data_IF_318843297446
#
_entry.id   IF_318843297446
#
_cell.length_a   1.000
_cell.length_b   1.000
_cell.length_c   1.000
_cell.angle_alpha   90.00
_cell.angle_beta   90.00
_cell.angle_gamma   90.00
#
_symmetry.space_group_name_H-M   'P 1'
#
loop_
_entity.id
_entity.type
_entity.pdbx_description
1 polymer ?
#
# COMPACT_ATOMS: atom_id res chain seq x y z
N UNK A 1 -43.77 -20.01 -21.53
CA UNK A 1 -43.17 -20.24 -20.65
C UNK A 1 -42.40 -21.44 -20.50
N UNK A 2 -41.12 -20.98 -19.74
CA UNK A 2 -39.77 -21.19 -19.56
C UNK A 2 -39.75 -22.58 -19.07
N UNK A 3 -38.56 -23.68 -19.04
CA UNK A 3 -38.61 -25.23 -18.82
C UNK A 3 -37.29 -25.01 -18.28
N UNK A 4 -36.91 -25.86 -17.15
CA UNK A 4 -35.10 -26.46 -17.06
C UNK A 4 -35.81 -27.79 -17.57
N UNK A 5 -34.38 -27.66 -18.32
CA UNK A 5 -34.30 -29.22 -19.26
C UNK A 5 -33.34 -30.21 -18.91
N UNK A 6 -32.67 -31.22 -17.84
CA UNK A 6 -31.97 -31.68 -17.90
C UNK A 6 -31.57 -32.93 -18.84
N UNK A 7 -30.57 -33.13 -19.48
CA UNK A 7 -30.02 -33.46 -20.57
C UNK A 7 -28.97 -34.43 -19.87
N UNK A 8 -29.31 -35.96 -19.72
CA UNK A 8 -28.00 -36.73 -19.43
C UNK A 8 -27.02 -36.99 -20.09
N UNK A 9 -25.62 -36.78 -19.67
CA UNK A 9 -24.33 -37.72 -20.19
C UNK A 9 -24.80 -39.22 -20.75
N UNK A 10 -24.65 -39.67 -21.89
CA UNK A 10 -24.94 -41.28 -22.12
C UNK A 10 -23.63 -41.85 -21.77
N UNK A 11 -22.55 -40.95 -21.54
CA UNK A 11 -21.49 -42.51 -21.50
C UNK A 11 -21.07 -41.96 -19.77
N UNK A 12 -21.86 -41.19 -18.75
CA UNK A 12 -21.67 -41.00 -17.33
C UNK A 12 -22.46 -41.67 -16.68
N UNK A 13 -21.73 -42.54 -15.35
CA UNK A 13 -22.75 -43.40 -14.39
C UNK A 13 -23.16 -42.65 -13.28
N UNK A 14 -22.31 -41.35 -13.10
CA UNK A 14 -22.73 -40.22 -12.09
C UNK A 14 -24.22 -40.03 -11.91
N UNK A 15 -24.66 -39.58 -10.57
CA UNK A 15 -25.99 -39.07 -10.65
C UNK A 15 -25.53 -37.38 -9.67
N UNK A 16 -25.88 -36.24 -10.89
CA UNK A 16 -26.11 -35.02 -10.63
C UNK A 16 -27.29 -34.45 -9.86
N UNK A 17 -27.16 -34.41 -8.56
CA UNK A 17 -28.24 -34.27 -7.76
C UNK A 17 -28.14 -32.55 -7.35
N UNK A 18 -29.61 -31.47 -6.94
CA UNK A 18 -29.45 -30.24 -7.04
C UNK A 18 -30.48 -30.24 -5.54
N UNK A 19 -29.29 -30.40 -4.37
CA UNK A 19 -29.69 -29.86 -3.07
C UNK A 19 -30.11 -28.80 -2.58
N UNK A 20 -31.29 -28.82 -1.56
CA UNK A 20 -31.41 -27.65 -0.88
C UNK A 20 -30.56 -27.43 -0.05
N UNK A 21 -29.97 -26.52 0.18
CA UNK A 21 -29.33 -25.98 1.63
C UNK A 21 -29.95 -26.68 3.19
N UNK A 22 -29.60 -27.27 4.17
CA UNK A 22 -30.26 -26.88 5.48
C UNK A 22 -30.61 -25.79 6.03
N UNK A 23 -31.79 -24.76 5.51
CA UNK A 23 -31.67 -23.28 5.81
C UNK A 23 -33.22 -23.42 6.08
N UNK A 24 -33.55 -22.19 7.23
CA UNK A 24 -34.85 -21.62 7.05
C UNK A 24 -35.51 -20.68 6.26
N UNK A 25 -34.18 -20.47 5.86
CA UNK A 25 -34.57 -19.13 5.06
C UNK A 25 -34.86 -19.28 3.63
N UNK A 26 -35.72 -18.71 2.91
CA UNK A 26 -36.53 -18.94 1.10
C UNK A 26 -35.37 -18.31 0.45
N UNK A 27 -34.59 -19.01 -0.41
CA UNK A 27 -33.57 -18.46 -1.29
C UNK A 27 -34.23 -18.56 -2.68
N UNK A 28 -33.95 -18.04 -3.59
CA UNK A 28 -33.85 -17.69 -5.24
C UNK A 28 -32.66 -17.79 -5.63
N UNK A 29 -32.64 -18.93 -6.51
CA UNK A 29 -31.37 -18.93 -7.43
C UNK A 29 -32.05 -18.48 -9.09
N UNK A 30 -31.80 -17.19 -8.93
CA UNK A 30 -32.22 -16.87 -10.80
C UNK A 30 -30.84 -17.10 -11.82
N UNK A 31 -30.99 -17.90 -12.84
CA UNK A 31 -30.19 -18.40 -13.36
C UNK A 31 -29.80 -17.04 -14.65
N UNK A 32 -29.14 -16.99 -15.58
CA UNK A 32 -29.04 -15.99 -16.65
C UNK A 32 -29.46 -15.90 -17.72
N UNK A 33 -29.91 -14.94 -18.03
CA UNK A 33 -30.84 -15.01 -19.36
C UNK A 33 -29.78 -15.10 -20.68
N UNK A 34 -28.50 -15.88 -20.40
CA UNK A 34 -27.55 -16.32 -21.59
C UNK A 34 -27.32 -17.35 -21.25
N UNK A 35 -26.50 -17.93 -22.40
CA UNK A 35 -25.70 -19.43 -22.35
C UNK A 35 -24.66 -18.77 -21.70
N UNK A 36 -23.93 -20.01 -20.59
CA UNK A 36 -23.07 -20.17 -20.13
C UNK A 36 -23.05 -21.45 -19.29
N UNK A 37 -21.90 -21.55 -18.22
CA UNK A 37 -21.39 -22.67 -17.36
C UNK A 37 -21.76 -22.06 -16.05
N UNK A 38 -22.24 -23.00 -15.43
CA UNK A 38 -22.08 -22.53 -13.66
C UNK A 38 -20.56 -23.13 -12.93
N UNK A 39 -19.76 -21.91 -12.92
CA UNK A 39 -18.77 -22.53 -12.00
C UNK A 39 -19.12 -23.32 -10.73
N UNK A 40 -18.18 -24.00 -10.43
CA UNK A 40 -17.81 -25.12 -8.82
C UNK A 40 -17.10 -24.27 -8.57
N UNK A 41 -16.98 -24.40 -7.05
CA UNK A 41 -15.88 -23.96 -6.02
C UNK A 41 -14.59 -24.39 -6.56
N UNK A 42 -14.03 -25.37 -7.24
CA UNK A 42 -13.17 -25.81 -7.57
C UNK A 42 -13.19 -25.64 -9.19
N UNK A 43 -13.85 -24.57 -9.75
CA UNK A 43 -13.90 -24.45 -11.69
C UNK A 43 -12.71 -23.49 -11.45
N UNK A 44 -12.04 -23.98 -13.04
CA UNK A 44 -11.51 -23.16 -13.66
C UNK A 44 -11.91 -21.75 -14.28
N UNK A 45 -11.87 -20.43 -13.29
CA UNK A 45 -12.57 -19.39 -13.38
C UNK A 45 -11.84 -18.23 -14.76
N UNK A 46 -10.92 -19.01 -15.60
CA UNK A 46 -10.03 -18.43 -16.71
C UNK A 46 -11.17 -17.41 -17.81
N UNK A 47 -12.20 -18.38 -17.99
CA UNK A 47 -13.08 -17.80 -18.86
C UNK A 47 -13.77 -16.43 -18.70
N UNK A 48 -13.95 -16.42 -17.29
CA UNK A 48 -14.62 -15.47 -16.39
C UNK A 48 -14.50 -14.07 -16.61
N UNK A 49 -15.18 -13.07 -17.72
CA UNK A 49 -14.92 -11.73 -18.29
C UNK A 49 -15.89 -10.95 -17.66
N UNK A 50 -15.00 -9.48 -17.68
CA UNK A 50 -15.97 -8.77 -16.84
C UNK A 50 -16.52 -9.13 -14.63
N UNK A 51 -15.20 -9.70 -14.60
CA UNK A 51 -15.23 -9.75 -13.53
C UNK A 51 -15.09 -8.92 -12.44
N UNK A 52 -15.16 -7.81 -11.69
CA UNK A 52 -14.93 -6.60 -10.99
C UNK A 52 -13.37 -7.01 -10.44
N UNK A 53 -12.89 -6.20 -11.40
CA UNK A 53 -11.45 -6.02 -10.81
C UNK A 53 -11.27 -5.97 -9.39
N UNK A 54 -10.88 -6.38 -8.62
CA UNK A 54 -10.34 -5.44 -6.97
C UNK A 54 -9.75 -4.51 -7.17
N UNK A 55 -10.29 -3.32 -6.64
CA UNK A 55 -9.62 -1.70 -6.57
C UNK A 55 -8.67 -2.16 -6.55
N UNK A 56 -7.14 -1.87 -6.89
CA UNK A 56 -6.20 -1.87 -6.08
C UNK A 56 -6.18 -0.82 -5.01
N UNK A 57 -5.41 -1.82 -3.74
CA UNK A 57 -5.32 -0.47 -2.75
C UNK A 57 -4.08 0.42 -2.91
N UNK A 58 -4.01 1.32 -3.19
CA UNK A 58 -2.72 2.56 -3.34
C UNK A 58 -2.76 3.41 -2.86
N UNK A 59 -1.90 3.63 -1.78
CA UNK A 59 -2.20 5.44 -1.48
C UNK A 59 -0.65 6.21 -1.81
N UNK A 60 -0.88 7.35 -2.13
CA UNK A 60 0.39 8.46 -2.34
C UNK A 60 0.44 9.74 -1.71
N UNK A 61 1.45 10.15 -0.99
CA UNK A 61 1.13 11.12 0.17
C UNK A 61 2.51 11.88 -0.42
N UNK A 62 2.52 13.08 0.34
CA UNK A 62 4.15 13.96 -0.50
C UNK A 62 3.49 15.30 0.90
N UNK A 63 4.34 16.33 1.14
CA UNK A 63 4.63 17.59 1.94
C UNK A 63 4.20 18.80 1.31
N UNK A 64 3.57 19.76 1.20
CA UNK A 64 3.42 20.98 0.79
C UNK A 64 3.98 22.49 1.07
N UNK A 65 5.08 22.23 2.23
CA UNK A 65 5.99 22.78 3.48
C UNK A 65 6.96 21.85 3.68
N UNK A 66 8.20 23.12 3.63
CA UNK A 66 9.56 22.40 4.06
C UNK A 66 9.37 21.80 5.56
N UNK A 67 10.43 21.03 5.57
CA UNK A 67 10.35 20.17 7.00
C UNK A 67 11.55 20.16 7.68
N UNK A 68 12.03 20.59 8.61
CA UNK A 68 12.64 20.75 9.53
C UNK A 68 13.32 19.39 10.16
N UNK A 69 14.39 18.82 9.98
CA UNK A 69 14.99 17.77 10.54
C UNK A 69 16.30 18.68 11.55
N UNK A 70 16.01 18.30 12.77
CA UNK A 70 17.25 19.00 13.67
C UNK A 70 18.25 17.61 13.90
N UNK A 71 19.44 18.17 13.98
CA UNK A 71 20.72 17.33 13.64
C UNK A 71 20.29 16.08 14.99
N UNK A 72 21.06 15.02 14.83
CA UNK A 72 21.20 13.62 15.60
C UNK A 72 19.42 13.28 16.08
N UNK A 73 18.60 13.45 15.14
CA UNK A 73 17.39 13.59 16.18
C UNK A 73 16.45 12.20 14.94
N UNK A 74 15.71 11.40 15.26
CA UNK A 74 14.50 11.25 14.49
C UNK A 74 13.40 11.66 14.38
N UNK A 75 13.10 12.44 13.40
CA UNK A 75 11.75 12.76 13.69
C UNK A 75 10.86 12.65 12.31
N UNK A 76 9.30 12.00 12.49
CA UNK A 76 8.90 11.55 12.20
C UNK A 76 7.69 12.94 10.85
N UNK A 77 7.92 12.34 9.54
CA UNK A 77 7.56 12.92 8.24
C UNK A 77 6.42 13.20 8.54
N UNK A 78 6.05 14.61 8.31
CA UNK A 78 4.64 14.90 8.23
C UNK A 78 3.90 14.79 6.64
N UNK A 79 3.87 14.26 6.06
CA UNK A 79 3.06 14.00 4.64
C UNK A 79 1.75 14.51 4.67
N UNK A 80 1.65 15.55 4.53
CA UNK A 80 0.21 16.29 4.99
C UNK A 80 -0.52 16.34 3.64
N UNK A 81 -0.20 15.56 2.43
CA UNK A 81 -1.03 16.23 0.75
C UNK A 81 -0.92 14.50 0.89
N UNK A 82 -2.40 13.84 0.41
CA UNK A 82 -2.27 12.78 -0.31
C UNK A 82 -2.38 12.58 -2.08
N UNK A 83 -2.42 12.18 -2.11
CA UNK A 83 -2.43 12.41 -4.11
C UNK A 83 -3.02 11.07 -4.39
N UNK A 84 -3.23 10.15 -3.96
CA UNK A 84 -3.57 8.98 -4.12
C UNK A 84 -4.32 8.28 -2.85
N UNK A 85 -5.32 7.88 -2.62
CA UNK A 85 -6.12 6.82 -1.53
C UNK A 85 -7.55 6.14 -2.02
N UNK A 86 -6.99 4.96 -2.13
CA UNK A 86 -8.11 4.31 -2.81
C UNK A 86 -8.40 3.38 -1.91
N UNK A 87 -8.61 3.70 -0.24
CA UNK A 87 -9.19 3.04 0.34
C UNK A 87 -9.28 3.64 1.67
N UNK A 88 -9.03 4.67 1.81
CA UNK A 88 -9.12 5.99 3.05
C UNK A 88 -7.91 5.20 4.05
N UNK A 89 -6.88 4.86 3.78
CA UNK A 89 -6.07 3.80 4.77
C UNK A 89 -4.71 4.84 4.84
N UNK A 90 -4.90 6.23 4.27
CA UNK A 90 -3.69 7.23 4.64
C UNK A 90 -3.88 7.93 5.83
N UNK A 91 -3.73 8.49 6.38
CA UNK A 91 -4.25 9.74 7.57
C UNK A 91 -3.07 11.29 7.18
N UNK A 92 -3.35 11.99 6.47
CA UNK A 92 -2.85 13.10 5.92
C UNK A 92 -2.73 14.45 6.81
N UNK A 93 -3.50 13.65 8.08
CA UNK A 93 -3.69 15.24 9.29
C UNK A 93 -3.34 15.03 10.34
N UNK A 94 -3.40 14.07 11.15
CA UNK A 94 -3.14 13.94 12.30
C UNK A 94 -2.07 13.01 12.76
N UNK A 95 -2.21 11.86 12.30
CA UNK A 95 -1.33 10.54 12.44
C UNK A 95 -0.12 10.82 11.66
N UNK A 96 -0.07 11.40 10.25
CA UNK A 96 0.91 11.05 9.68
C UNK A 96 1.42 9.47 8.69
N UNK A 97 0.23 8.87 8.40
CA UNK A 97 0.60 7.10 8.47
C UNK A 97 -0.54 6.14 7.53
N UNK A 98 0.43 5.48 6.87
CA UNK A 98 -0.55 4.40 6.59
C UNK A 98 -0.98 3.28 7.31
N UNK A 99 -2.53 2.94 7.38
CA UNK A 99 -3.30 2.01 8.58
C UNK A 99 -4.15 1.18 7.34
N UNK A 100 -3.55 -0.32 6.86
CA UNK A 100 -3.96 -0.36 5.77
C UNK A 100 -5.59 -1.08 6.31
N UNK A 101 -6.20 -1.27 5.95
CA UNK A 101 -7.46 -2.34 6.22
C UNK A 101 -7.96 -3.69 5.78
N UNK A 102 -6.89 -4.07 4.58
CA UNK A 102 -7.15 -5.59 4.47
C UNK A 102 -5.80 -5.97 4.63
N UNK A 103 -6.16 -7.18 5.57
CA UNK A 103 -4.44 -8.67 5.90
C UNK A 103 -3.78 -8.57 4.58
N UNK A 104 -2.85 -8.39 4.87
CA UNK A 104 -1.92 -9.17 3.22
C UNK A 104 -0.42 -8.24 3.62
N UNK A 105 0.50 -8.43 2.51
CA UNK A 105 1.40 -7.71 2.00
C UNK A 105 1.71 -6.85 1.33
N UNK A 106 2.24 -5.51 1.61
CA UNK A 106 2.14 -4.50 0.45
C UNK A 106 3.33 -4.10 0.45
N UNK A 107 4.02 -3.29 -0.54
CA UNK A 107 5.24 -2.83 -0.71
C UNK A 107 4.81 -1.37 -0.35
N UNK A 108 5.94 -0.97 0.57
CA UNK A 108 6.26 1.00 0.50
C UNK A 108 7.23 1.20 -0.13
N UNK A 109 6.63 2.42 -0.36
CA UNK A 109 8.14 3.17 -1.08
C UNK A 109 8.46 4.45 -0.29
N UNK A 110 9.84 4.66 -0.23
CA UNK A 110 9.92 6.63 0.21
C UNK A 110 11.07 7.42 -0.77
N UNK A 111 10.93 8.28 -0.76
CA UNK A 111 12.09 9.06 -1.34
C UNK A 111 11.71 10.13 -0.72
N UNK A 112 13.22 11.04 -0.75
CA UNK A 112 13.08 12.00 0.28
C UNK A 112 14.11 12.85 -0.29
N UNK A 113 14.21 14.02 -0.51
CA UNK A 113 15.17 15.08 -1.19
C UNK A 113 15.71 15.91 -0.06
N UNK A 114 17.23 15.94 0.27
CA UNK A 114 17.89 16.40 1.41
C UNK A 114 18.37 17.79 0.73
N UNK A 115 18.32 19.23 0.80
CA UNK A 115 18.85 20.13 0.13
C UNK A 115 20.15 20.11 0.88
N UNK A 116 21.50 19.98 0.53
CA UNK A 116 22.79 20.17 0.71
C UNK A 116 22.65 21.06 1.72
N UNK A 117 23.90 20.89 3.09
CA UNK A 117 24.61 22.44 3.58
C UNK A 117 25.94 22.64 2.88
N UNK A 118 25.82 23.92 1.91
CA UNK A 118 27.29 24.26 0.95
C UNK A 118 28.37 24.19 2.03
N UNK A 119 29.25 22.94 1.84
CA UNK A 119 30.33 23.03 2.68
C UNK A 119 30.05 22.30 3.92
N UNK A 120 29.18 21.61 4.21
CA UNK A 120 29.24 20.88 5.55
C UNK A 120 29.39 18.79 5.01
N UNK A 121 29.87 18.36 5.89
CA UNK A 121 29.88 16.67 5.80
C UNK A 121 28.26 16.53 6.26
N UNK A 122 27.71 15.87 6.08
CA UNK A 122 26.61 15.03 6.56
C UNK A 122 25.92 14.11 6.15
N UNK A 123 25.41 13.25 7.26
CA UNK A 123 24.51 11.66 6.35
C UNK A 123 23.26 12.16 6.72
N UNK A 124 22.49 11.45 6.12
CA UNK A 124 20.55 11.18 6.17
C UNK A 124 20.53 9.70 6.05
N UNK A 125 19.38 9.29 6.49
CA UNK A 125 18.34 8.25 6.74
C UNK A 125 17.14 8.21 6.45
N UNK A 126 15.98 7.97 5.83
CA UNK A 126 14.47 7.41 5.83
C UNK A 126 14.43 6.08 6.47
N UNK A 127 13.56 5.74 6.96
CA UNK A 127 13.38 4.71 8.15
C UNK A 127 11.57 4.54 7.72
N UNK A 128 11.58 3.26 7.72
CA UNK A 128 10.52 2.58 7.72
C UNK A 128 10.02 2.72 9.18
N UNK A 129 8.89 2.82 10.61
CA UNK A 129 8.19 2.30 11.15
C UNK A 129 7.04 1.30 11.15
N UNK A 130 7.06 0.01 11.36
CA UNK A 130 5.73 -0.31 12.16
C UNK A 130 5.03 -0.47 13.74
N UNK A 131 3.84 0.45 14.00
CA UNK A 131 3.26 0.13 15.39
C UNK A 131 4.96 0.81 16.25
N UNK A 132 5.11 2.18 16.04
CA UNK A 132 6.01 2.32 16.36
C UNK A 132 7.47 2.19 16.94
N UNK A 133 7.82 0.83 16.11
CA UNK A 133 9.17 -0.04 15.84
C UNK A 133 9.34 0.41 14.20
N UNK A 134 10.97 0.91 14.70
CA UNK A 134 11.42 0.48 12.98
C UNK A 134 11.90 -0.74 12.30
N UNK A 135 11.22 -0.75 11.45
CA UNK A 135 11.58 -2.20 10.28
C UNK A 135 12.42 -1.64 9.29
N UNK A 136 12.90 -0.80 8.67
CA UNK A 136 13.84 -0.54 7.43
C UNK A 136 14.32 0.91 7.95
N UNK A 137 16.00 0.86 7.25
CA UNK A 137 16.19 2.00 7.60
C UNK A 137 17.25 2.11 5.72
N UNK A 138 16.95 3.09 4.72
CA UNK A 138 17.84 3.54 4.05
C UNK A 138 18.97 4.68 4.14
N UNK A 139 20.17 5.18 4.36
CA UNK A 139 20.99 5.76 4.62
C UNK A 139 21.38 6.22 3.32
N UNK A 140 21.81 7.58 3.23
CA UNK A 140 22.26 8.72 2.13
C UNK A 140 23.95 8.39 2.49
N UNK A 141 24.36 8.75 1.58
CA UNK A 141 25.66 8.61 1.23
C UNK A 141 26.20 10.08 1.54
N UNK A 142 27.53 10.56 2.53
CA UNK A 142 28.15 11.84 2.86
C UNK A 142 28.23 12.71 1.43
N UNK A 143 28.32 13.99 1.48
CA UNK A 143 28.16 14.29 0.65
C UNK A 143 28.87 16.43 0.98
N UNK A 144 30.05 16.23 0.62
CA UNK A 144 30.63 17.29 0.79
C UNK A 144 30.71 18.40 -0.38
N UNK A 145 29.81 19.56 -0.53
CA UNK A 145 29.47 20.11 -1.50
C UNK A 145 28.18 21.15 -1.96
N UNK A 146 27.40 21.48 -2.94
CA UNK A 146 26.42 22.09 -2.93
C UNK A 146 25.67 20.91 -4.19
N UNK A 147 25.07 20.82 -3.85
CA UNK A 147 23.97 19.56 -4.57
C UNK A 147 22.95 19.05 -3.57
N UNK A 148 21.38 18.75 -4.53
CA UNK A 148 20.41 18.31 -4.40
C UNK A 148 20.59 16.71 -3.79
N UNK A 149 20.35 16.13 -2.50
CA UNK A 149 20.77 14.59 -2.74
C UNK A 149 19.17 14.19 -2.45
N UNK A 150 19.51 12.85 -2.77
CA UNK A 150 17.39 12.00 -2.59
C UNK A 150 18.42 10.74 -1.74
N UNK A 151 17.45 9.92 -0.72
CA UNK A 151 17.23 8.78 -0.31
C UNK A 151 16.28 8.21 -0.74
N UNK A 152 15.91 6.93 -1.04
CA UNK A 152 15.12 6.11 -1.35
C UNK A 152 15.19 5.06 -1.35
N UNK A 153 14.32 4.31 -0.74
CA UNK A 153 13.95 2.97 -0.78
C UNK A 153 12.93 2.39 -0.46
N UNK A 154 12.68 0.93 -0.93
CA UNK A 154 11.52 0.10 -0.98
C UNK A 154 11.63 -1.13 0.27
N UNK A 155 10.35 -1.63 0.83
CA UNK A 155 9.90 -2.96 1.92
C UNK A 155 8.69 -3.16 1.33
N UNK A 156 8.88 -4.86 1.51
CA UNK A 156 7.91 -5.60 1.55
C UNK A 156 7.55 -5.71 3.21
N UNK A 157 6.53 -4.98 3.11
CA UNK A 157 5.70 -5.42 4.99
C UNK A 157 4.49 -6.02 4.74
N UNK A 158 4.64 -6.86 6.01
CA UNK A 158 3.17 -7.36 6.53
C UNK A 158 2.15 -7.11 7.31
N UNK A 159 1.12 -6.67 7.08
CA UNK A 159 -0.23 -6.16 7.61
C UNK A 159 -1.31 -7.04 8.13
N UNK A 160 -1.70 -6.68 9.11
CA UNK A 160 -3.47 -7.48 9.51
C UNK A 160 -4.71 -6.93 9.36
N UNK A 161 -4.83 -5.67 8.47
CA UNK A 161 -5.63 -5.23 8.57
C UNK A 161 -6.56 -4.49 9.04
N UNK A 162 -6.68 -4.44 10.29
CA UNK A 162 -7.19 -4.37 11.43
C UNK A 162 -6.31 -2.71 12.25
N UNK A 163 -5.10 -3.13 13.02
CA UNK A 163 -4.46 -2.33 13.94
C UNK A 163 -2.88 -1.87 13.41
N UNK A 164 -2.48 -2.51 12.20
CA UNK A 164 -0.72 -2.40 11.50
C UNK A 164 -0.88 -1.34 11.44
N UNK A 165 0.02 -0.43 11.65
CA UNK A 165 0.25 0.99 10.92
C UNK A 165 1.65 1.01 10.69
N UNK A 166 1.93 1.86 9.60
CA UNK A 166 3.16 2.63 9.17
C UNK A 166 3.21 3.90 8.90
N UNK A 167 4.34 4.38 9.45
CA UNK A 167 5.40 5.68 9.47
C UNK A 167 6.55 5.77 8.77
N UNK A 168 6.79 7.10 8.45
CA UNK A 168 8.01 7.07 8.17
C UNK A 168 8.94 8.51 8.88
N UNK A 169 10.00 8.22 9.30
CA UNK A 169 10.75 8.74 10.24
C UNK A 169 12.09 9.33 9.30
N UNK A 170 12.80 10.32 9.54
CA UNK A 170 14.41 11.29 8.84
C UNK A 170 14.87 11.21 10.40
N UNK A 171 15.84 11.27 9.85
CA UNK A 171 16.99 11.89 10.67
C UNK A 171 18.16 11.96 9.66
N UNK A 172 18.86 13.46 10.31
CA UNK A 172 20.17 13.67 9.93
C UNK A 172 21.69 13.86 10.63
N UNK A 173 22.61 13.60 10.40
CA UNK A 173 23.69 14.04 10.95
C UNK A 173 24.57 15.00 10.02
N UNK A 174 24.63 16.29 10.65
CA UNK A 174 25.77 17.35 10.71
C UNK A 174 26.77 17.07 11.19
N UNK A 175 27.73 16.52 10.82
CA UNK A 175 29.29 16.52 10.82
C UNK A 175 30.28 17.81 11.09
N UNK A 176 29.91 18.85 10.80
CA UNK A 176 30.85 19.79 10.98
C UNK A 176 30.36 20.88 11.85
N UNK A 177 29.17 21.27 12.13
CA UNK A 177 27.92 22.43 13.20
C UNK A 177 27.17 21.81 13.82
N UNK A 178 26.78 20.27 13.91
CA UNK A 178 25.50 19.75 14.62
C UNK A 178 24.21 20.87 14.36
N UNK A 179 24.08 21.42 13.25
CA UNK A 179 22.98 22.32 12.88
C UNK A 179 21.77 21.36 12.00
N UNK A 180 20.98 22.14 11.97
CA UNK A 180 19.51 21.11 12.00
C UNK A 180 19.41 21.93 9.86
N UNK A 181 18.58 20.50 9.54
CA UNK A 181 18.47 20.48 8.14
C UNK A 181 17.44 21.00 7.22
N UNK A 182 16.77 21.64 6.76
CA UNK A 182 15.56 21.80 5.62
C UNK A 182 15.51 20.62 4.63
N UNK A 183 14.21 19.99 4.85
CA UNK A 183 13.72 18.97 3.81
C UNK A 183 13.01 20.41 2.68
N UNK A 184 13.43 20.32 1.67
CA UNK A 184 12.39 21.56 0.86
C UNK A 184 10.84 20.31 0.52
N UNK A 185 10.18 21.53 0.49
CA UNK A 185 9.15 21.09 -0.20
C UNK A 185 9.14 21.21 -1.90
N UNK A 186 9.83 20.39 -2.80
CA UNK A 186 9.67 20.33 -3.93
C UNK A 186 8.66 20.02 -4.47
N UNK A 187 7.87 20.77 -5.12
CA UNK A 187 6.60 20.59 -5.88
C UNK A 187 6.42 19.54 -6.62
N UNK A 188 5.67 18.16 -6.34
CA UNK A 188 5.50 17.09 -7.41
C UNK A 188 6.26 16.09 -7.54
N UNK A 189 7.25 16.32 -7.11
CA UNK A 189 8.41 15.29 -7.60
C UNK A 189 9.53 15.03 -6.62
N UNK A 190 9.59 15.49 -5.75
CA UNK A 190 10.41 14.94 -4.45
C UNK A 190 9.49 14.95 -2.94
N UNK A 191 9.39 13.74 -2.17
CA UNK A 191 9.35 13.60 -1.06
C UNK A 191 8.04 12.88 -1.14
N UNK A 192 8.10 11.58 -1.07
CA UNK A 192 7.10 10.40 -1.28
C UNK A 192 7.05 9.67 -0.30
N UNK A 193 5.56 9.09 0.42
CA UNK A 193 5.72 7.98 0.86
C UNK A 193 4.40 7.47 0.16
N UNK A 194 4.54 6.10 -0.43
CA UNK A 194 3.70 5.39 -1.51
C UNK A 194 3.52 3.95 -1.25
N UNK A 195 2.44 3.24 -0.85
CA UNK A 195 2.54 2.09 -1.04
C UNK A 195 1.01 1.05 -1.91
N UNK A 196 1.45 0.26 -2.18
CA UNK A 196 0.00 -0.60 -2.94
C UNK A 196 0.20 -2.09 -2.30
N UNK A 197 -1.06 -2.97 -2.62
CA UNK A 197 -1.47 -4.04 -1.92
C UNK A 197 -1.10 -5.12 -3.20
N UNK A 198 -0.26 -6.22 -2.78
CA UNK A 198 0.52 -7.38 -3.31
C UNK A 198 -0.55 -8.27 -3.12
N UNK A 199 -0.70 -8.78 -2.18
CA UNK A 199 -1.64 -9.92 -1.86
C UNK A 199 -2.19 -10.54 -0.64
N UNK A 200 -3.52 -10.95 -0.23
CA UNK A 200 -3.85 -10.88 0.54
C UNK A 200 -2.84 -12.35 1.23
N UNK A 201 -3.14 -12.41 3.03
CA UNK A 201 -2.49 -13.59 3.73
C UNK A 201 -2.84 -15.07 3.32
#
# INVERSE_FOLDING_TARGET
>A
MSKIALTPNASGSGTFTIAAPNSNTDRTLTLPDSAGELLTTTGDGSNLTNLPSPTPIVFSATFTSDFVLSHNSNTKVPFTSERIDTDGCYDATTNYRFTPTTAGYYQLNVLMAYSGHAGVNWSGSVQVFKNGGRIARFIGGEQSGWGENSISGNVIVEANGTTDYFEIYASQYNYSSGGSMTIPAISGESNLFEGFFLRGL
#
